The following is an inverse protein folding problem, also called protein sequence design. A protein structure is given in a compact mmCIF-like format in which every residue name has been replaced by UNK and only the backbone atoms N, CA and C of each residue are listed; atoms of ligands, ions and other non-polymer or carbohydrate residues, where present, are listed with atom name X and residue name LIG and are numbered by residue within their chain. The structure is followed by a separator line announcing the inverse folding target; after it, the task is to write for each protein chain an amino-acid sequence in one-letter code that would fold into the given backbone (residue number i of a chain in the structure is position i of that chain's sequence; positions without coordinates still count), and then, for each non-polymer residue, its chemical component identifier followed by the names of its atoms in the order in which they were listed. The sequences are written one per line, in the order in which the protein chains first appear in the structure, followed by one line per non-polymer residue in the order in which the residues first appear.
data_IF_139806654627
#
_entry.id   IF_139806654627
#
_cell.length_a   1.000
_cell.length_b   1.000
_cell.length_c   1.000
_cell.angle_alpha   90.00
_cell.angle_beta   90.00
_cell.angle_gamma   90.00
#
_symmetry.space_group_name_H-M   'P 1'
#
loop_
_entity.id
_entity.type
_entity.pdbx_description
1 polymer ?
#
# COMPACT_ATOMS: atom_id res chain seq x y z
N UNK A 1 -11.50 -10.73 -0.31
CA UNK A 1 -10.97 -11.88 0.68
C UNK A 1 -11.47 -11.86 2.17
N UNK A 2 -10.97 -10.49 2.99
CA UNK A 2 -11.41 -10.99 4.14
C UNK A 2 -12.64 -10.64 4.60
N UNK A 3 -13.13 -9.77 3.81
CA UNK A 3 -14.74 -9.85 3.95
C UNK A 3 -15.21 -11.23 3.72
N UNK A 4 -14.99 -12.07 2.62
CA UNK A 4 -15.37 -13.19 2.48
C UNK A 4 -14.88 -14.45 3.40
N UNK A 5 -14.03 -14.24 3.75
CA UNK A 5 -13.89 -15.02 4.98
C UNK A 5 -14.45 -14.61 6.00
N UNK A 6 -14.45 -13.61 6.64
CA UNK A 6 -15.85 -13.45 7.75
C UNK A 6 -17.05 -13.76 7.04
N UNK A 7 -17.78 -13.83 6.22
CA UNK A 7 -18.98 -13.95 5.82
C UNK A 7 -18.95 -15.47 5.71
N UNK A 8 -17.88 -16.40 5.40
CA UNK A 8 -18.15 -17.67 5.68
C UNK A 8 -18.35 -17.94 7.12
N UNK A 9 -17.57 -17.39 7.97
CA UNK A 9 -17.56 -17.40 9.49
C UNK A 9 -19.08 -16.81 10.51
N UNK A 10 -20.10 -16.41 9.45
CA UNK A 10 -21.21 -15.91 9.66
C UNK A 10 -21.33 -14.53 10.36
N UNK A 11 -19.99 -13.76 9.69
CA UNK A 11 -20.01 -12.27 10.33
C UNK A 11 -20.81 -11.87 9.19
N UNK A 12 -21.61 -10.91 8.96
CA UNK A 12 -22.19 -9.55 8.49
C UNK A 12 -21.30 -8.98 8.32
N UNK A 13 -20.74 -8.44 6.75
CA UNK A 13 -19.70 -7.40 6.40
C UNK A 13 -19.77 -7.24 5.05
N UNK A 14 -19.97 -5.94 4.92
CA UNK A 14 -19.93 -4.89 3.84
C UNK A 14 -18.26 -4.34 3.47
N UNK A 15 -17.81 -3.68 2.68
CA UNK A 15 -16.62 -2.93 2.37
C UNK A 15 -17.38 -1.68 1.71
N UNK A 16 -17.50 -0.69 2.14
CA UNK A 16 -17.17 0.36 1.97
C UNK A 16 -16.67 1.19 0.76
N UNK A 17 -16.09 1.05 -0.06
CA UNK A 17 -15.29 1.61 -1.03
C UNK A 17 -15.64 3.02 -2.10
N UNK A 18 -14.61 3.67 -2.32
CA UNK A 18 -14.31 5.45 -3.01
C UNK A 18 -15.17 4.52 -4.55
N UNK A 19 -14.82 3.60 -5.11
CA UNK A 19 -15.09 3.46 -6.27
C UNK A 19 -15.23 1.93 -6.57
N UNK A 20 -16.20 1.63 -7.05
CA UNK A 20 -16.68 0.22 -6.81
C UNK A 20 -16.34 -0.43 -8.16
N UNK A 21 -15.41 -1.79 -8.32
CA UNK A 21 -15.14 -2.14 -9.51
C UNK A 21 -15.74 -4.00 -9.38
N UNK A 22 -16.81 -4.24 -9.14
CA UNK A 22 -17.15 -5.85 -8.93
C UNK A 22 -19.07 -5.22 -8.37
N UNK A 23 -19.74 -5.97 -9.10
CA UNK A 23 -20.66 -6.15 -8.89
C UNK A 23 -21.50 -7.05 -7.52
N UNK A 24 -20.71 -7.53 -6.86
CA UNK A 24 -20.82 -7.61 -5.89
C UNK A 24 -21.86 -6.60 -4.71
N UNK A 25 -22.95 -7.51 -3.67
CA UNK A 25 -24.05 -6.40 -3.21
C UNK A 25 -23.17 -6.52 -1.73
N UNK A 26 -22.30 -6.84 -1.79
CA UNK A 26 -21.66 -6.69 0.02
C UNK A 26 -20.44 -5.75 -0.48
N UNK A 27 -20.30 -4.98 -1.04
CA UNK A 27 -19.34 -3.86 -1.12
C UNK A 27 -19.97 -2.48 -1.99
N UNK A 28 -19.93 -1.64 -1.18
CA UNK A 28 -20.73 -0.46 -1.30
C UNK A 28 -19.87 0.49 -1.61
N UNK A 29 -20.37 1.19 -2.75
CA UNK A 29 -19.44 2.55 -3.07
C UNK A 29 -20.18 3.72 -2.93
N UNK A 30 -19.62 5.10 -1.85
CA UNK A 30 -19.90 6.35 -1.72
C UNK A 30 -20.73 6.72 -3.28
N UNK A 31 -21.66 7.41 -2.75
CA UNK A 31 -22.18 8.02 -4.14
C UNK A 31 -21.16 8.92 -4.92
N UNK A 32 -21.44 8.49 -5.95
CA UNK A 32 -20.77 9.20 -7.00
C UNK A 32 -21.12 10.74 -7.15
N UNK A 33 -20.28 11.35 -6.83
CA UNK A 33 -20.49 12.66 -6.95
C UNK A 33 -18.52 13.76 -7.48
N UNK A 34 -19.03 14.66 -8.50
CA UNK A 34 -17.33 15.59 -9.38
C UNK A 34 -16.71 15.54 -7.91
N UNK A 35 -17.22 15.78 -6.64
CA UNK A 35 -17.22 16.54 -5.70
C UNK A 35 -15.49 15.25 -5.62
N UNK A 36 -15.76 14.12 -5.43
CA UNK A 36 -14.74 13.39 -5.21
C UNK A 36 -13.39 13.94 -5.80
N UNK A 37 -13.68 14.16 -7.39
CA UNK A 37 -12.42 14.13 -8.33
C UNK A 37 -11.87 15.77 -7.59
N UNK A 38 -13.03 16.65 -6.69
CA UNK A 38 -12.57 17.95 -6.86
C UNK A 38 -11.71 17.63 -5.07
N UNK A 39 -11.72 16.71 -4.44
CA UNK A 39 -11.71 16.21 -3.47
C UNK A 39 -9.99 15.43 -3.18
N UNK A 40 -9.53 15.12 -4.24
CA UNK A 40 -8.17 14.47 -4.89
C UNK A 40 -7.66 15.70 -5.42
N UNK A 41 -8.09 16.48 -6.27
CA UNK A 41 -7.74 17.36 -7.18
C UNK A 41 -7.22 18.66 -6.18
N UNK A 42 -7.70 19.18 -4.90
CA UNK A 42 -7.82 19.79 -3.73
C UNK A 42 -6.40 19.46 -2.94
N UNK A 43 -6.27 18.21 -2.96
CA UNK A 43 -5.28 17.75 -1.80
C UNK A 43 -4.27 17.69 -2.15
N UNK A 44 -4.00 17.35 -3.89
CA UNK A 44 -2.79 17.38 -4.73
C UNK A 44 -2.11 18.88 -4.76
N UNK A 45 -2.99 20.02 -5.28
CA UNK A 45 -2.80 20.92 -5.01
C UNK A 45 -2.27 21.98 -4.18
N UNK A 46 -2.47 21.51 -2.76
CA UNK A 46 -2.17 21.79 -1.80
C UNK A 46 -0.66 21.31 -1.48
N UNK A 47 -0.56 19.98 -1.70
CA UNK A 47 0.86 19.37 -1.61
C UNK A 47 1.71 19.79 -2.69
N UNK A 48 1.28 20.44 -3.81
CA UNK A 48 1.98 21.03 -5.08
C UNK A 48 2.57 22.66 -4.48
N UNK A 49 1.46 23.17 -3.98
CA UNK A 49 2.01 24.54 -3.26
C UNK A 49 3.14 24.21 -1.93
N UNK A 50 2.80 23.40 -1.40
CA UNK A 50 3.78 22.82 -0.10
C UNK A 50 5.11 22.54 -0.50
N UNK A 51 5.13 21.90 -1.85
CA UNK A 51 6.48 21.77 -2.94
C UNK A 51 7.16 22.79 -3.76
N UNK A 52 6.88 24.35 -3.22
CA UNK A 52 6.77 25.23 -4.23
C UNK A 52 6.97 25.54 -5.48
N UNK A 53 5.41 24.75 -6.00
CA UNK A 53 5.05 24.50 -7.15
C UNK A 53 5.72 23.51 -7.94
N UNK A 54 6.59 22.61 -7.20
CA UNK A 54 7.54 21.73 -8.13
C UNK A 54 6.27 20.27 -8.14
N UNK A 55 6.46 19.62 -9.35
CA UNK A 55 5.46 18.10 -9.25
C UNK A 55 6.73 16.72 -8.73
N UNK A 56 7.32 17.30 -7.21
CA UNK A 56 7.86 16.87 -6.67
C UNK A 56 7.34 15.53 -5.67
N UNK A 57 6.95 14.05 -5.95
CA UNK A 57 6.75 13.08 -5.01
C UNK A 57 4.86 13.82 -4.51
N UNK A 58 4.51 14.07 -5.95
CA UNK A 58 3.10 14.60 -5.41
C UNK A 58 2.03 13.51 -5.19
N UNK A 59 2.43 11.87 -5.76
CA UNK A 59 2.00 10.83 -5.11
C UNK A 59 2.07 10.23 -4.17
N UNK A 60 3.12 10.35 -3.55
CA UNK A 60 4.46 9.34 -2.91
C UNK A 60 4.01 9.86 -1.31
N UNK A 61 2.54 10.93 -1.27
CA UNK A 61 2.46 11.63 0.12
C UNK A 61 1.07 11.92 0.40
N UNK A 62 0.40 12.12 1.40
CA UNK A 62 -1.03 12.21 1.77
C UNK A 62 -1.16 13.07 3.27
N UNK A 63 -1.87 13.99 3.20
CA UNK A 63 -2.49 14.28 3.92
C UNK A 63 -3.68 14.63 4.73
N UNK A 64 -4.87 13.94 3.71
CA UNK A 64 -6.01 13.90 4.05
C UNK A 64 -6.78 15.05 4.71
N UNK A 65 -6.27 15.80 4.02
CA UNK A 65 -6.99 17.54 4.12
C UNK A 65 -8.46 17.01 3.62
N UNK A 66 -9.10 16.68 2.52
CA UNK A 66 -10.12 16.35 2.26
C UNK A 66 -10.50 14.77 2.44
N UNK A 67 -12.03 14.64 2.45
CA UNK A 67 -12.66 13.48 2.32
C UNK A 67 -13.94 13.29 2.64
N UNK A 68 -14.94 12.16 2.67
CA UNK A 68 -16.55 12.07 2.77
C UNK A 68 -16.71 11.35 4.20
N UNK A 69 -17.29 11.79 4.85
CA UNK A 69 -18.27 11.92 6.12
C UNK A 69 -19.11 10.87 5.79
N UNK A 70 -18.54 9.55 6.12
CA UNK A 70 -19.20 8.40 6.38
C UNK A 70 -20.18 7.89 7.72
N UNK A 71 -20.21 8.50 8.53
CA UNK A 71 -20.93 7.96 10.00
C UNK A 71 -22.14 8.45 9.95
N UNK A 72 -22.91 9.13 8.22
CA UNK A 72 -24.19 9.03 9.08
C UNK A 72 -24.81 7.99 7.46
N UNK A 73 -23.71 7.20 7.18
CA UNK A 73 -24.42 6.21 6.00
C UNK A 73 -25.23 4.72 6.75
N UNK A 74 -25.86 4.24 6.26
CA UNK A 74 -26.33 3.18 6.87
C UNK A 74 -25.41 2.00 7.52
N UNK A 75 -24.01 1.91 6.37
CA UNK A 75 -23.10 0.80 6.44
C UNK A 75 -22.19 1.05 7.95
N UNK A 76 -22.11 2.26 8.18
CA UNK A 76 -21.72 2.54 9.47
C UNK A 76 -22.46 2.73 10.64
N UNK A 77 -23.59 3.29 10.72
CA UNK A 77 -24.65 3.09 11.64
C UNK A 77 -24.33 1.74 12.62
N UNK A 78 -25.07 1.07 11.37
CA UNK A 78 -25.19 -0.52 11.38
C UNK A 78 -24.29 -1.55 11.67
N UNK A 79 -23.07 -0.79 11.68
CA UNK A 79 -22.01 -1.84 11.98
C UNK A 79 -21.26 -1.52 13.83
N UNK A 80 -20.95 -2.86 14.02
CA UNK A 80 -20.34 -2.92 15.32
C UNK A 80 -19.34 -2.88 15.88
N UNK A 81 -18.16 -2.93 14.20
CA UNK A 81 -16.76 -2.94 14.57
C UNK A 81 -16.42 -1.68 13.22
N UNK A 82 -15.66 -1.19 12.79
CA UNK A 82 -15.49 -0.18 11.94
C UNK A 82 -13.80 -0.54 11.25
N UNK A 83 -13.38 -1.49 10.46
CA UNK A 83 -12.55 -1.87 9.68
C UNK A 83 -11.52 -0.90 8.59
N UNK A 84 -10.93 0.01 9.00
CA UNK A 84 -9.80 0.95 7.88
C UNK A 84 -8.91 0.11 7.14
N UNK A 85 -9.10 -0.13 6.33
CA UNK A 85 -7.99 -0.10 5.14
C UNK A 85 -7.76 1.07 4.00
N UNK A 86 -6.45 1.49 3.81
CA UNK A 86 -5.79 2.37 2.74
C UNK A 86 -7.05 3.44 2.26
N UNK A 87 -7.41 4.64 3.44
CA UNK A 87 -8.31 5.23 3.52
C UNK A 87 -8.02 6.79 2.47
N UNK A 88 -7.28 6.95 1.77
CA UNK A 88 -6.35 7.82 1.19
C UNK A 88 -6.77 8.17 0.19
N UNK A 89 -6.37 9.73 -0.45
CA UNK A 89 -6.66 10.00 -1.64
C UNK A 89 -8.31 10.56 -1.86
N UNK A 90 -8.35 11.42 -0.82
CA UNK A 90 -9.71 12.01 -0.38
C UNK A 90 -10.85 11.03 -0.45
N UNK A 91 -10.74 9.69 0.47
CA UNK A 91 -11.67 9.02 0.87
C UNK A 91 -12.45 9.35 2.36
N UNK A 92 -11.18 9.39 3.29
CA UNK A 92 -11.59 9.85 4.68
C UNK A 92 -10.51 11.39 4.89
N UNK A 93 -10.80 12.30 5.60
CA UNK A 93 -10.34 13.75 6.14
C UNK A 93 -9.68 13.13 7.49
N UNK A 94 -8.51 14.02 8.21
CA UNK A 94 -8.56 13.11 9.55
C UNK A 94 -9.69 13.86 10.28
N UNK A 95 -10.30 14.80 9.83
CA UNK A 95 -11.57 15.54 10.39
C UNK A 95 -12.58 14.26 10.28
N UNK A 96 -12.84 13.40 9.42
CA UNK A 96 -13.80 12.17 9.22
C UNK A 96 -13.57 10.98 9.89
N UNK A 97 -11.91 10.89 10.29
CA UNK A 97 -10.99 9.76 10.88
C UNK A 97 -11.33 10.48 12.63
N UNK A 98 -11.34 11.48 12.57
CA UNK A 98 -12.08 12.01 14.10
C UNK A 98 -13.37 11.80 14.37
N UNK A 99 -14.36 11.73 13.80
CA UNK A 99 -15.44 12.07 13.75
C UNK A 99 -15.66 10.15 13.66
N UNK A 100 -14.86 9.51 13.37
CA UNK A 100 -14.98 7.63 13.20
C UNK A 100 -14.99 7.33 15.21
N UNK A 101 -13.67 8.14 15.25
CA UNK A 101 -13.36 7.80 16.97
C UNK A 101 -14.34 8.24 17.74
N UNK A 102 -14.67 9.51 17.26
CA UNK A 102 -16.11 10.23 18.46
C UNK A 102 -16.89 9.02 18.31
N UNK A 103 -17.38 8.58 17.63
CA UNK A 103 -18.34 8.04 17.46
C UNK A 103 -18.57 6.42 18.57
N UNK A 104 -17.14 6.41 19.22
CA UNK A 104 -17.32 5.22 20.35
C UNK A 104 -17.32 3.56 19.63
N UNK A 105 -17.15 4.02 18.10
CA UNK A 105 -17.18 1.99 18.24
C UNK A 105 -15.59 1.47 17.90
N UNK A 106 -15.36 -0.22 18.05
CA UNK A 106 -14.33 0.13 18.20
C UNK A 106 -13.81 -0.12 16.68
N UNK A 107 -12.63 0.67 16.59
CA UNK A 107 -11.68 0.52 15.70
C UNK A 107 -10.53 -0.13 14.99
N UNK A 108 -10.60 -1.33 14.00
CA UNK A 108 -9.27 -2.07 13.66
C UNK A 108 -8.75 -1.25 12.13
N UNK A 109 -7.33 -1.29 12.46
CA UNK A 109 -6.89 -0.15 11.01
C UNK A 109 -5.62 -1.14 10.44
N UNK A 110 -6.23 -1.91 9.36
CA UNK A 110 -4.94 -2.87 8.63
C UNK A 110 -4.20 -1.59 8.04
N UNK A 111 -2.67 -1.68 8.26
CA UNK A 111 -2.10 -0.93 7.71
C UNK A 111 -1.32 -1.92 6.07
N UNK A 112 -1.45 -1.29 5.65
CA UNK A 112 -0.69 -1.62 3.97
C UNK A 112 0.09 -0.39 3.84
N UNK A 113 0.89 -0.12 4.07
CA UNK A 113 1.85 1.00 4.08
C UNK A 113 2.01 1.40 5.67
N UNK A 114 3.33 2.90 5.58
CA UNK A 114 3.43 3.27 6.63
C UNK A 114 2.77 4.99 6.89
N UNK A 115 1.78 4.80 6.06
CA UNK A 115 1.28 6.26 6.09
C UNK A 115 0.10 6.43 7.69
N UNK A 116 -0.42 5.67 8.10
CA UNK A 116 -0.96 5.61 9.49
C UNK A 116 0.06 6.43 10.82
N UNK A 117 0.89 5.90 10.36
CA UNK A 117 2.32 5.97 11.49
C UNK A 117 3.83 7.14 11.21
N UNK A 118 3.24 7.91 10.04
CA UNK A 118 3.87 9.19 9.72
C UNK A 118 3.72 10.00 9.45
N UNK A 119 4.41 11.28 9.26
CA UNK A 119 3.85 12.37 8.70
C UNK A 119 2.48 12.83 7.75
N UNK A 120 3.01 12.50 6.59
CA UNK A 120 2.45 12.22 4.79
C UNK A 120 3.02 10.96 3.81
N UNK A 121 4.15 10.52 4.51
CA UNK A 121 4.58 9.70 3.58
C UNK A 121 4.00 8.20 3.63
N UNK A 122 3.69 7.64 2.64
CA UNK A 122 3.14 5.79 3.04
C UNK A 122 4.47 4.98 2.24
N UNK A 123 5.67 5.57 2.34
CA UNK A 123 6.91 4.80 2.56
C UNK A 123 8.11 6.00 2.89
N UNK A 124 8.83 5.81 4.18
CA UNK A 124 9.63 6.89 4.75
C UNK A 124 11.00 6.86 4.09
N UNK A 125 11.71 5.57 3.34
CA UNK A 125 12.73 5.04 3.02
C UNK A 125 13.68 5.45 4.09
N UNK A 126 15.02 6.09 4.16
CA UNK A 126 15.58 5.30 4.97
C UNK A 126 15.38 6.85 6.44
N UNK A 127 14.36 7.62 6.12
CA UNK A 127 13.61 8.47 7.29
C UNK A 127 13.15 7.64 7.83
N UNK A 128 13.57 8.33 9.64
CA UNK A 128 13.23 7.65 10.87
C UNK A 128 12.41 8.70 11.73
N UNK A 129 12.64 9.74 10.95
CA UNK A 129 11.65 11.31 12.03
C UNK A 129 10.61 10.67 12.88
N UNK A 130 9.87 9.69 11.86
CA UNK A 130 8.56 9.66 12.65
C UNK A 130 8.24 8.60 13.62
N UNK A 131 9.78 8.40 14.41
CA UNK A 131 9.98 7.88 15.93
C UNK A 131 9.41 9.31 16.91
N UNK A 132 10.37 10.47 16.48
CA UNK A 132 9.56 11.05 17.40
C UNK A 132 8.66 12.65 16.51
N UNK A 133 9.00 12.88 16.09
CA UNK A 133 8.23 14.16 15.25
C UNK A 133 9.09 14.32 13.74
N UNK A 134 8.32 14.17 12.47
CA UNK A 134 8.01 14.44 11.09
C UNK A 134 8.80 15.88 11.55
N UNK A 135 9.57 16.10 10.67
CA UNK A 135 9.64 17.55 10.51
C UNK A 135 11.09 17.77 8.67
N UNK A 136 11.43 18.61 8.01
CA UNK A 136 12.37 19.06 7.13
C UNK A 136 12.25 17.45 6.62
N UNK A 137 10.54 17.28 5.71
CA UNK A 137 10.61 16.09 5.10
C UNK A 137 11.27 15.82 3.84
N UNK A 138 12.14 14.74 3.72
CA UNK A 138 12.91 14.54 2.70
C UNK A 138 11.72 13.89 1.31
N UNK A 139 10.89 13.53 1.34
CA UNK A 139 9.74 13.72 0.82
C UNK A 139 9.42 14.74 0.18
N UNK A 140 9.74 15.84 0.14
CA UNK A 140 8.95 17.47 0.33
C UNK A 140 10.28 17.80 -1.23
N UNK A 141 10.18 18.36 -1.91
CA UNK A 141 10.95 19.12 -2.80
C UNK A 141 11.81 20.41 -1.95
N UNK A 142 11.39 20.83 -1.53
CA UNK A 142 12.32 21.50 0.35
C UNK A 142 11.57 21.29 1.47
N UNK A 143 12.52 20.66 2.34
CA UNK A 143 11.53 20.40 3.88
C UNK A 143 11.99 21.78 4.74
N UNK A 144 11.14 22.25 5.48
CA UNK A 144 11.06 22.75 6.66
C UNK A 144 11.35 22.64 8.04
N UNK A 145 11.35 22.95 8.96
CA UNK A 145 10.96 22.81 10.80
C UNK A 145 9.75 22.42 10.90
N UNK A 146 8.81 23.51 10.16
CA UNK A 146 6.90 23.66 9.88
C UNK A 146 6.79 23.05 8.85
N UNK A 147 7.69 22.54 8.09
CA UNK A 147 7.12 21.79 6.53
C UNK A 147 5.83 21.34 6.89
N UNK A 148 4.85 20.98 5.48
CA UNK A 148 3.60 20.43 5.71
C UNK A 148 3.26 18.74 6.62
N UNK A 149 4.65 18.43 6.58
CA UNK A 149 4.82 16.89 7.09
C UNK A 149 4.71 16.89 8.60
N UNK A 150 5.50 17.89 9.07
CA UNK A 150 5.05 18.80 11.01
C UNK A 150 3.94 18.80 11.12
N UNK A 151 3.01 19.77 10.39
CA UNK A 151 1.62 20.44 11.03
C UNK A 151 0.80 18.83 10.64
N UNK A 152 1.31 18.08 9.68
CA UNK A 152 0.16 16.61 9.68
C UNK A 152 0.35 15.80 10.64
N UNK A 153 1.68 15.43 11.16
CA UNK A 153 2.40 14.80 12.00
C UNK A 153 1.35 15.61 13.65
N UNK A 154 1.36 16.85 13.73
CA UNK A 154 1.25 16.99 15.35
C UNK A 154 -0.98 16.87 14.83
N UNK A 155 -1.08 17.02 13.74
CA UNK A 155 -3.06 16.93 13.97
C UNK A 155 -2.86 15.72 14.59
N UNK A 156 -1.97 14.70 13.50
CA UNK A 156 -2.27 12.81 13.48
C UNK A 156 -1.96 12.81 15.18
N UNK A 157 -1.12 13.21 15.71
CA UNK A 157 -0.41 13.42 17.10
C UNK A 157 -1.84 13.61 18.10
N UNK A 158 -2.45 14.88 17.92
CA UNK A 158 -4.01 15.05 18.80
C UNK A 158 -5.31 14.39 18.18
N UNK A 159 -5.31 13.51 17.25
CA UNK A 159 -5.97 13.17 16.58
C UNK A 159 -5.98 11.51 17.59
N UNK A 160 -4.83 11.28 17.52
CA UNK A 160 -4.63 9.52 18.35
C UNK A 160 -4.54 9.54 19.78
N UNK A 161 -4.80 11.19 19.89
CA UNK A 161 -4.54 10.96 22.11
C UNK A 161 -5.95 10.54 22.63
N UNK A 162 -5.25 9.39 23.25
CA UNK A 162 -6.93 8.80 23.80
C UNK A 162 -7.64 8.01 23.27
N UNK A 163 -7.77 8.17 21.65
CA UNK A 163 -7.94 7.13 20.83
C UNK A 163 -7.83 5.94 21.25
N UNK A 164 -8.84 5.16 20.95
CA UNK A 164 -8.26 3.34 21.21
C UNK A 164 -8.86 2.76 19.77
N UNK A 165 -7.45 2.74 18.81
CA UNK A 165 -7.12 1.90 17.75
C UNK A 165 -6.41 0.60 17.81
N UNK A 166 -6.85 -0.53 17.20
CA UNK A 166 -6.27 -1.76 17.18
C UNK A 166 -5.17 -1.42 15.63
N UNK A 167 -4.29 -1.49 15.41
CA UNK A 167 -3.66 -1.44 14.42
C UNK A 167 -3.21 -2.46 13.66
N UNK A 168 -3.25 -3.07 12.50
CA UNK A 168 -3.10 -4.40 12.36
C UNK A 168 -1.60 -4.12 11.34
N UNK A 169 -0.57 -4.84 11.30
CA UNK A 169 1.17 -4.83 10.40
C UNK A 169 0.29 -5.75 9.46
N UNK A 170 0.47 -5.34 7.86
CA UNK A 170 0.42 -6.76 6.97
C UNK A 170 1.47 -7.60 7.38
N UNK A 171 2.85 -7.10 8.30
CA UNK A 171 3.91 -8.20 7.97
C UNK A 171 4.88 -7.29 9.53
N UNK A 172 5.67 -8.42 10.15
CA UNK A 172 6.60 -8.14 11.21
C UNK A 172 7.20 -6.75 10.82
N UNK A 173 8.05 -6.68 9.86
CA UNK A 173 8.46 -5.47 9.12
C UNK A 173 7.92 -4.08 9.97
N UNK A 174 6.49 -4.03 9.20
CA UNK A 174 6.08 -2.98 9.17
C UNK A 174 5.05 -2.95 10.58
N UNK A 175 5.08 -4.10 10.99
CA UNK A 175 4.98 -3.87 12.81
C UNK A 175 5.71 -3.24 13.93
N UNK A 176 6.86 -3.41 13.15
CA UNK A 176 8.54 -2.95 14.00
C UNK A 176 8.34 -1.36 13.77
N UNK A 177 8.38 -1.23 12.38
CA UNK A 177 8.24 0.12 11.86
C UNK A 177 7.15 1.19 12.83
N UNK A 178 6.25 0.29 13.27
CA UNK A 178 4.78 1.21 13.83
C UNK A 178 5.00 1.36 14.72
N UNK A 179 5.52 0.43 15.56
CA UNK A 179 5.97 0.04 17.21
C UNK A 179 6.81 1.21 17.40
N UNK A 180 7.65 2.00 16.61
CA UNK A 180 8.09 2.72 16.94
C UNK A 180 8.27 4.75 16.94
N UNK A 181 6.61 4.41 16.58
CA UNK A 181 5.99 5.88 16.15
C UNK A 181 5.72 6.76 17.05
N UNK A 182 6.01 7.67 17.44
CA UNK A 182 5.09 8.51 18.45
C UNK A 182 3.88 8.80 18.01
N UNK A 183 3.44 8.67 17.21
CA UNK A 183 1.48 8.79 16.62
C UNK A 183 1.01 7.61 17.13
N UNK A 184 1.55 6.60 17.33
CA UNK A 184 0.84 5.00 17.83
C UNK A 184 1.30 4.48 18.89
N UNK A 185 2.59 4.41 19.47
CA UNK A 185 3.11 3.91 20.04
C UNK A 185 2.56 3.37 21.20
N UNK A 186 1.67 3.91 21.77
CA UNK A 186 0.58 4.26 22.68
C UNK A 186 -0.74 2.99 22.76
N UNK A 187 -0.78 2.53 21.15
CA UNK A 187 -2.00 2.10 20.63
C UNK A 187 -1.62 0.51 20.82
N UNK A 188 -2.92 -0.55 20.26
CA UNK A 188 -2.45 -1.77 20.52
C UNK A 188 -2.28 -1.84 19.14
N UNK A 189 -0.89 -2.52 18.96
CA UNK A 189 -0.17 -3.03 17.73
C UNK A 189 -0.06 -4.54 17.40
N UNK A 190 -0.32 -5.16 16.08
CA UNK A 190 -0.02 -6.33 15.96
C UNK A 190 0.34 -6.63 14.35
N UNK A 191 0.20 -8.04 14.36
CA UNK A 191 0.64 -8.57 12.32
C UNK A 191 -0.02 -9.44 12.51
N UNK A 192 -0.93 -9.36 11.36
CA UNK A 192 -1.60 -10.11 10.53
C UNK A 192 -1.23 -10.10 9.22
N UNK A 193 -0.68 -11.54 8.40
CA UNK A 193 -0.49 -11.08 6.75
C UNK A 193 -1.89 -10.98 6.02
N UNK A 194 -1.75 -10.31 5.24
CA UNK A 194 -2.97 -10.03 4.13
C UNK A 194 -3.49 -11.84 3.26
N UNK A 195 -4.56 -12.06 4.00
CA UNK A 195 -5.27 -13.08 3.33
C UNK A 195 -5.45 -13.57 2.17
N UNK A 196 -4.75 -14.47 1.36
CA UNK A 196 -4.78 -15.16 0.36
C UNK A 196 -6.09 -16.41 0.40
N UNK A 197 -6.05 -16.40 -1.10
CA UNK A 197 -7.05 -17.80 -1.23
C UNK A 197 -6.22 -19.47 -1.42
N UNK A 198 -5.83 -19.65 -0.71
CA UNK A 198 -5.18 -21.32 -0.74
C UNK A 198 -5.49 -22.40 -1.53
N UNK A 199 -7.09 -21.98 -1.92
CA UNK A 199 -7.77 -23.04 -3.13
C UNK A 199 -6.95 -22.83 -4.63
N UNK A 200 -6.98 -21.37 -4.77
CA UNK A 200 -6.15 -20.96 -6.07
C UNK A 200 -4.88 -21.01 -5.57
N UNK A 201 -4.32 -20.03 -5.07
CA UNK A 201 -3.09 -19.85 -4.58
C UNK A 201 -1.89 -20.88 -3.94
N UNK A 202 -1.79 -22.60 -4.92
CA UNK A 202 -1.62 -23.80 -3.98
C UNK A 202 -0.38 -23.99 -4.61
N UNK A 203 0.27 -25.00 -4.49
CA UNK A 203 1.47 -25.90 -5.51
C UNK A 203 0.59 -26.69 -6.65
N UNK A 204 1.41 -26.50 -7.63
CA UNK A 204 0.83 -27.49 -9.32
C UNK A 204 1.82 -28.03 -9.77
N UNK A 205 1.23 -29.01 -10.60
CA UNK A 205 2.27 -29.77 -11.53
C UNK A 205 3.11 -28.66 -12.26
N UNK A 206 4.14 -28.85 -12.10
CA UNK A 206 5.69 -27.80 -12.75
C UNK A 206 5.57 -27.71 -14.29
N UNK A 207 5.60 -29.19 -14.84
CA UNK A 207 5.47 -28.78 -16.32
C UNK A 207 4.05 -28.90 -16.66
N UNK A 208 3.01 -29.07 -16.58
CA UNK A 208 1.95 -28.77 -16.48
C UNK A 208 1.44 -27.20 -16.89
N UNK A 209 1.92 -26.30 -15.63
CA UNK A 209 2.19 -24.93 -15.50
C UNK A 209 3.13 -24.40 -16.96
N UNK A 210 4.01 -24.72 -16.57
CA UNK A 210 4.95 -24.24 -17.64
C UNK A 210 4.58 -24.34 -19.26
N UNK A 211 4.29 -25.29 -19.43
CA UNK A 211 2.84 -25.53 -20.37
C UNK A 211 1.75 -24.95 -20.82
N UNK A 212 1.26 -24.38 -19.72
CA UNK A 212 0.42 -23.40 -19.68
C UNK A 212 0.53 -22.04 -20.28
N UNK A 213 1.88 -21.41 -19.42
CA UNK A 213 2.54 -20.29 -19.60
C UNK A 213 3.31 -20.30 -20.68
N UNK A 214 3.67 -20.69 -21.66
CA UNK A 214 4.74 -21.47 -22.83
C UNK A 214 6.10 -21.27 -22.69
N UNK A 215 6.90 -21.47 -20.93
CA UNK A 215 7.86 -21.39 -20.59
C UNK A 215 8.39 -22.52 -20.84
N UNK A 216 10.07 -22.80 -20.86
CA UNK A 216 10.66 -23.79 -21.31
C UNK A 216 10.81 -24.66 -20.46
N UNK A 217 10.82 -26.30 -20.48
CA UNK A 217 10.93 -27.27 -19.61
C UNK A 217 12.18 -28.06 -18.74
N UNK A 218 13.35 -27.19 -19.61
CA UNK A 218 14.67 -27.57 -19.26
C UNK A 218 15.98 -26.97 -18.88
N UNK A 219 14.80 -25.27 -18.56
CA UNK A 219 15.54 -24.13 -17.99
C UNK A 219 15.38 -24.03 -16.67
N UNK A 220 16.29 -23.79 -15.89
CA UNK A 220 16.04 -23.55 -14.30
C UNK A 220 15.75 -21.81 -14.57
N UNK A 221 14.11 -21.91 -14.30
CA UNK A 221 13.78 -20.32 -14.55
C UNK A 221 13.62 -19.11 -12.64
N UNK A 222 13.96 -18.25 -12.90
CA UNK A 222 14.08 -17.45 -11.88
C UNK A 222 12.72 -16.26 -12.28
N UNK A 223 12.30 -16.17 -11.14
CA UNK A 223 10.66 -15.30 -11.22
C UNK A 223 10.84 -14.29 -10.76
N UNK A 224 10.14 -13.08 -11.59
CA UNK A 224 10.12 -11.39 -11.02
C UNK A 224 9.10 -11.23 -11.31
N UNK A 225 8.12 -10.72 -10.49
CA UNK A 225 6.86 -9.91 -10.31
C UNK A 225 6.68 -8.39 -9.71
N UNK A 226 5.51 -7.61 -10.75
CA UNK A 226 5.43 -6.20 -9.92
C UNK A 226 4.38 -5.50 -10.76
N UNK A 227 3.86 -5.25 -10.52
CA UNK A 227 2.56 -4.23 -11.36
C UNK A 227 2.81 -4.07 -11.77
N UNK A 228 4.22 -2.58 -11.42
CA UNK A 228 4.92 -2.02 -12.25
C UNK A 228 6.14 -2.19 -11.64
N UNK A 229 7.04 -2.65 -12.76
CA UNK A 229 8.33 -3.43 -12.91
C UNK A 229 9.27 -2.54 -12.86
N UNK A 230 9.32 -1.42 -13.16
CA UNK A 230 9.90 0.17 -13.03
C UNK A 230 9.75 1.08 -11.51
N UNK A 231 8.96 0.32 -10.75
CA UNK A 231 9.28 0.63 -9.70
C UNK A 231 10.77 0.02 -8.81
N UNK A 232 11.37 1.06 -8.74
CA UNK A 232 12.57 0.68 -7.47
C UNK A 232 12.58 -0.10 -6.58
N UNK A 233 11.23 0.43 -5.69
CA UNK A 233 11.17 -0.30 -4.58
C UNK A 233 10.63 -1.76 -4.62
N UNK A 234 10.39 -2.53 -5.94
CA UNK A 234 10.19 -3.91 -6.16
C UNK A 234 11.91 -4.62 -6.43
N UNK A 235 12.59 -3.44 -6.78
CA UNK A 235 14.25 -4.53 -7.02
C UNK A 235 14.36 -5.34 -7.94
N UNK A 236 14.08 -4.94 -9.17
CA UNK A 236 14.17 -5.42 -10.36
C UNK A 236 15.88 -4.75 -11.14
N UNK A 237 16.29 -3.71 -10.32
CA UNK A 237 17.78 -3.49 -10.47
C UNK A 237 18.26 -4.17 -9.77
N UNK A 238 18.46 -4.96 -8.70
CA UNK A 238 19.12 -5.70 -7.89
C UNK A 238 19.13 -7.37 -8.38
N UNK A 239 17.96 -7.70 -9.72
CA UNK A 239 17.92 -9.08 -9.89
C UNK A 239 18.97 -9.00 -10.47
N UNK A 240 18.53 -7.72 -12.10
CA UNK A 240 19.87 -7.29 -13.07
C UNK A 240 20.89 -8.08 -12.57
N UNK A 241 21.54 -6.87 -11.52
CA UNK A 241 22.88 -7.06 -10.95
C UNK A 241 23.08 -8.01 -11.07
N UNK A 242 22.33 -8.91 -9.71
CA UNK A 242 22.95 -10.49 -9.20
C UNK A 242 22.57 -11.28 -10.41
N UNK A 243 21.87 -11.71 -11.59
CA UNK A 243 22.22 -12.06 -12.67
C UNK A 243 23.49 -11.81 -13.79
N UNK A 244 23.55 -10.63 -14.20
CA UNK A 244 24.89 -10.22 -14.68
C UNK A 244 26.48 -10.94 -13.95
N UNK A 245 26.24 -10.62 -12.26
CA UNK A 245 27.12 -11.28 -11.52
C UNK A 245 27.74 -13.00 -11.57
N UNK A 246 26.25 -13.69 -12.16
CA UNK A 246 25.73 -15.00 -12.38
C UNK A 246 26.77 -15.17 -13.64
N UNK A 247 26.56 -14.73 -14.57
CA UNK A 247 26.75 -14.84 -16.06
C UNK A 247 28.37 -14.66 -15.86
N UNK A 248 29.10 -14.00 -15.15
CA UNK A 248 30.43 -13.42 -15.35
C UNK A 248 31.11 -14.88 -14.50
N UNK A 249 30.46 -14.99 -12.78
CA UNK A 249 31.45 -16.00 -12.40
C UNK A 249 31.03 -17.44 -12.57
N UNK A 250 29.58 -17.69 -13.38
CA UNK A 250 29.51 -18.97 -13.51
C UNK A 250 28.76 -19.37 -15.17
N UNK A 251 29.67 -19.25 -16.03
CA UNK A 251 29.04 -18.70 -17.41
C UNK A 251 28.42 -20.44 -18.03
N UNK A 252 29.19 -21.17 -17.63
CA UNK A 252 28.20 -22.71 -18.11
C UNK A 252 26.91 -22.56 -17.58
N UNK A 253 27.07 -22.40 -15.92
CA UNK A 253 25.43 -22.68 -15.50
C UNK A 253 24.47 -21.50 -15.72
N UNK A 254 25.07 -20.35 -16.25
CA UNK A 254 23.98 -19.59 -16.93
C UNK A 254 23.33 -20.00 -17.79
N UNK A 255 23.95 -20.56 -19.00
CA UNK A 255 23.24 -21.38 -19.87
C UNK A 255 22.05 -21.85 -19.70
N UNK A 256 21.85 -22.32 -18.39
CA UNK A 256 20.52 -23.44 -17.79
C UNK A 256 19.33 -22.37 -17.87
N UNK A 257 20.07 -21.01 -17.29
CA UNK A 257 19.00 -20.38 -16.96
C UNK A 257 18.36 -19.24 -17.75
N UNK A 258 17.02 -18.63 -16.89
CA UNK A 258 16.01 -18.33 -17.80
C UNK A 258 15.59 -17.23 -16.81
N UNK A 259 14.61 -16.21 -17.10
CA UNK A 259 13.98 -15.15 -16.08
C UNK A 259 12.61 -15.08 -16.86
N UNK A 260 11.83 -15.51 -15.85
CA UNK A 260 10.18 -15.13 -15.92
C UNK A 260 9.57 -13.00 -15.56
N UNK A 261 9.39 -12.68 -16.03
CA UNK A 261 8.97 -11.11 -15.45
C UNK A 261 7.60 -11.26 -15.83
N UNK A 262 6.64 -10.99 -14.91
CA UNK A 262 5.17 -10.36 -15.36
C UNK A 262 4.91 -9.25 -14.68
N UNK A 263 4.41 -8.80 -15.42
CA UNK A 263 3.99 -6.82 -15.02
C UNK A 263 3.70 -6.06 -16.21
N UNK A 264 3.37 -5.14 -15.89
CA UNK A 264 3.48 -3.92 -16.99
C UNK A 264 4.57 -3.67 -17.18
N UNK A 265 5.32 -3.34 -18.50
CA UNK A 265 6.62 -2.81 -18.87
C UNK A 265 6.96 -3.96 -19.06
N UNK A 266 7.16 -5.25 -19.11
CA UNK A 266 8.29 -6.38 -18.71
C UNK A 266 8.80 -6.39 -20.11
N UNK A 267 8.77 -6.17 -21.27
CA UNK A 267 9.58 -6.29 -22.63
C UNK A 267 11.07 -4.74 -22.05
N UNK A 268 10.26 -4.05 -21.83
CA UNK A 268 11.42 -2.78 -21.59
C UNK A 268 12.90 -3.30 -20.84
N UNK A 269 12.91 -4.82 -20.12
CA UNK A 269 13.55 -5.20 -19.62
C UNK A 269 14.64 -6.11 -19.78
N UNK A 270 14.27 -6.71 -21.21
CA UNK A 270 14.61 -7.59 -21.31
C UNK A 270 16.17 -7.56 -22.32
N UNK A 271 16.60 -6.69 -22.53
CA UNK A 271 17.48 -6.38 -23.07
C UNK A 271 19.05 -5.95 -21.83
N UNK A 272 18.29 -5.88 -20.51
CA UNK A 272 19.03 -5.51 -19.67
C UNK A 272 19.60 -7.25 -18.72
N UNK A 273 18.94 -7.99 -18.88
CA UNK A 273 19.42 -9.71 -18.81
C UNK A 273 20.20 -10.09 -19.01
N UNK A 274 21.34 -10.98 -18.83
CA UNK A 274 22.21 -11.95 -19.26
C UNK A 274 21.71 -13.51 -19.89
N UNK A 275 20.73 -13.61 -19.38
CA UNK A 275 19.65 -14.53 -19.77
C UNK A 275 18.77 -14.28 -20.55
N UNK A 276 17.89 -15.51 -21.50
CA UNK A 276 16.67 -15.41 -22.47
C UNK A 276 15.36 -14.63 -20.86
N UNK A 277 15.01 -13.86 -20.98
CA UNK A 277 13.53 -13.36 -20.56
C UNK A 277 12.32 -13.94 -21.12
N UNK A 278 11.37 -13.80 -20.26
CA UNK A 278 9.75 -14.58 -21.26
C UNK A 278 8.90 -13.57 -19.93
N UNK A 279 8.63 -12.34 -21.09
CA UNK A 279 7.68 -11.23 -20.03
C UNK A 279 6.80 -11.99 -20.36
N UNK A 280 5.85 -11.72 -19.20
CA UNK A 280 4.29 -12.10 -19.18
C UNK A 280 3.41 -11.01 -19.04
N UNK A 281 2.77 -10.97 -20.15
CA UNK A 281 1.87 -9.24 -19.16
C UNK A 281 0.57 -9.71 -18.74
N UNK A 282 0.17 -9.02 -17.81
CA UNK A 282 -0.91 -9.05 -17.40
C UNK A 282 -2.61 -9.85 -18.37
#
# INVERSE_FOLDING_TARGET
RLMESLKNHGIKAKLLVRDKQTDQISVVELKKSWWKVWQFIWERVVIWQANHFKKHNLFAVDIANTGTNITALPEFTQADVIHLHWINQGMLSLTDIRRIIQSGKPIVWTMHDMWPFTGICHYAGDCDKYATQCHNCPQLYKGSRKDIAYRTFQKKKKLFEGAQITFVACSRWLESLAKKSDLIKGQTITNIPNAINTNLFKPRDKKQAREKCHLPQDKKLLLFGSVKITDKRKGIDYLVSACKQIASSYPDFSKELGVVVFGNQAEQYASLFPFPIYPMNY
#
